data_IF_085769888762
#
_entry.id   IF_085769888762
#
_cell.length_a   1.000
_cell.length_b   1.000
_cell.length_c   1.000
_cell.angle_alpha   90.00
_cell.angle_beta   90.00
_cell.angle_gamma   90.00
#
_symmetry.space_group_name_H-M   'P 1'
#
loop_
_entity.id
_entity.type
_entity.pdbx_description
1 polymer ?
#
# COMPACT_ATOMS: atom_id res chain seq x y z
N UNK A 1 18.78 -30.52 46.92
CA UNK A 1 18.72 -30.65 45.69
C UNK A 1 19.22 -29.27 44.61
N UNK A 2 20.24 -29.80 44.15
CA UNK A 2 20.73 -28.42 43.01
C UNK A 2 19.59 -27.92 41.63
N UNK A 3 19.13 -27.92 41.45
CA UNK A 3 18.34 -27.27 40.23
C UNK A 3 19.72 -26.75 38.92
N UNK A 4 19.15 -27.77 38.26
CA UNK A 4 19.87 -27.21 36.50
C UNK A 4 19.45 -25.92 36.25
N UNK A 5 19.60 -25.28 36.02
CA UNK A 5 18.64 -24.21 35.43
C UNK A 5 19.80 -24.31 33.99
N UNK A 6 19.54 -24.92 32.98
CA UNK A 6 20.25 -24.86 31.92
C UNK A 6 19.15 -24.78 30.84
N UNK A 7 19.58 -23.78 29.51
CA UNK A 7 18.43 -23.51 28.45
C UNK A 7 18.81 -22.19 28.13
N UNK A 8 19.44 -21.80 27.92
CA UNK A 8 19.69 -20.22 26.97
C UNK A 8 19.47 -20.64 25.42
N UNK A 9 18.60 -20.12 25.26
CA UNK A 9 17.98 -19.90 23.52
C UNK A 9 19.14 -19.27 22.79
N UNK A 10 20.29 -19.87 22.01
CA UNK A 10 20.77 -19.48 21.26
C UNK A 10 19.94 -19.16 20.01
N UNK A 11 19.56 -17.62 20.10
CA UNK A 11 19.09 -16.98 18.94
C UNK A 11 20.44 -16.79 17.84
N UNK A 12 20.15 -17.41 17.20
CA UNK A 12 20.66 -17.27 15.89
C UNK A 12 20.85 -16.14 14.69
N UNK A 13 21.52 -15.24 14.88
CA UNK A 13 21.42 -14.04 14.31
C UNK A 13 21.77 -14.50 12.88
N UNK A 14 20.61 -14.95 12.41
CA UNK A 14 20.64 -14.69 10.62
C UNK A 14 20.43 -13.01 10.06
N UNK A 15 21.57 -12.85 10.27
CA UNK A 15 21.61 -11.23 9.49
C UNK A 15 21.88 -11.95 7.78
N UNK A 16 20.88 -10.99 7.11
CA UNK A 16 21.50 -11.32 5.62
C UNK A 16 22.22 -10.51 5.05
N UNK A 17 23.67 -11.37 4.69
CA UNK A 17 24.29 -9.79 3.95
C UNK A 17 23.85 -9.71 2.73
N UNK A 18 24.03 -8.31 2.45
CA UNK A 18 23.99 -7.70 0.85
C UNK A 18 25.27 -8.19 0.40
N UNK A 19 24.81 -9.20 -0.70
CA UNK A 19 25.95 -9.00 -1.82
C UNK A 19 25.65 -8.12 -2.72
N UNK A 20 26.85 -7.01 -2.65
CA UNK A 20 26.96 -5.94 -3.55
C UNK A 20 27.68 -6.53 -4.67
N UNK A 21 26.65 -6.32 -5.56
CA UNK A 21 26.50 -6.38 -6.87
C UNK A 21 26.98 -4.95 -8.19
N UNK A 22 28.63 -4.45 -8.31
CA UNK A 22 29.00 -3.66 -8.91
C UNK A 22 28.38 -3.85 -10.12
N UNK A 23 28.55 -2.62 -11.06
CA UNK A 23 28.19 -2.20 -12.36
C UNK A 23 27.51 -2.61 -13.34
N UNK A 24 26.72 -1.89 -14.21
CA UNK A 24 26.66 -1.22 -15.17
C UNK A 24 26.42 0.25 -15.42
N UNK A 25 27.16 1.42 -15.49
CA UNK A 25 26.97 2.40 -16.11
C UNK A 25 26.90 2.14 -17.63
N UNK A 26 25.62 2.48 -18.24
CA UNK A 26 25.68 2.87 -19.67
C UNK A 26 25.02 4.26 -19.52
N UNK A 27 26.12 5.15 -19.77
CA UNK A 27 25.71 6.36 -20.27
C UNK A 27 25.49 6.20 -22.03
N UNK A 28 23.65 6.86 -21.79
CA UNK A 28 23.28 7.00 -23.23
C UNK A 28 22.94 8.40 -22.94
N UNK A 29 23.34 9.24 -23.94
CA UNK A 29 23.29 10.56 -24.25
C UNK A 29 22.03 10.87 -24.36
N UNK A 30 21.61 11.88 -24.19
CA UNK A 30 20.01 12.56 -24.62
C UNK A 30 20.72 13.38 -26.33
N UNK A 31 19.70 12.50 -27.12
CA UNK A 31 19.44 13.24 -28.69
C UNK A 31 18.32 13.82 -28.64
N UNK A 32 17.93 15.15 -28.94
CA UNK A 32 16.74 15.66 -29.01
C UNK A 32 15.91 15.64 -30.48
N UNK A 33 15.09 16.09 -30.48
CA UNK A 33 13.88 17.32 -31.56
C UNK A 33 12.81 16.16 -31.94
N UNK A 34 11.92 16.57 -32.34
CA UNK A 34 10.80 16.49 -32.86
C UNK A 34 9.27 15.79 -32.52
N UNK A 35 8.61 16.19 -31.28
CA UNK A 35 7.52 17.57 -31.69
C UNK A 35 6.75 16.82 -33.20
N UNK A 36 5.44 15.90 -32.55
CA UNK A 36 5.07 15.98 -33.17
C UNK A 36 3.45 15.62 -32.90
N UNK A 37 2.61 17.35 -32.88
CA UNK A 37 1.86 17.88 -31.89
C UNK A 37 0.26 16.82 -32.94
N UNK A 38 -0.43 16.53 -31.90
CA UNK A 38 -1.83 15.57 -32.37
C UNK A 38 -2.55 16.48 -31.60
N UNK A 39 -2.86 17.45 -31.79
CA UNK A 39 -4.63 18.25 -31.19
C UNK A 39 -5.41 17.69 -30.99
N UNK A 40 -6.06 17.08 -30.41
CA UNK A 40 -7.90 16.55 -30.59
C UNK A 40 -8.55 16.87 -28.84
N UNK A 41 -8.51 17.66 -28.61
CA UNK A 41 -10.14 18.61 -27.73
C UNK A 41 -9.95 17.89 -26.53
N UNK A 42 -10.07 18.85 -25.78
CA UNK A 42 -10.41 18.98 -24.00
C UNK A 42 -11.80 18.93 -24.52
N UNK A 43 -12.54 17.99 -23.32
CA UNK A 43 -13.18 18.99 -22.00
C UNK A 43 -12.48 18.17 -21.20
N UNK A 44 -12.25 19.34 -20.01
CA UNK A 44 -12.28 19.07 -18.88
C UNK A 44 -13.01 18.07 -18.22
N UNK A 45 -12.66 16.98 -18.39
CA UNK A 45 -13.14 15.73 -16.86
C UNK A 45 -12.72 15.69 -15.50
N UNK A 46 -12.88 16.43 -14.81
CA UNK A 46 -12.37 15.92 -13.36
C UNK A 46 -12.35 14.27 -13.53
N UNK A 47 -10.83 13.68 -12.43
CA UNK A 47 -11.27 12.54 -12.67
C UNK A 47 -12.29 12.55 -11.31
N UNK A 48 -13.33 11.92 -11.44
CA UNK A 48 -14.47 11.22 -10.62
C UNK A 48 -14.07 10.60 -9.08
N UNK A 49 -13.55 11.64 -8.04
CA UNK A 49 -13.67 11.05 -7.17
C UNK A 49 -15.28 10.96 -6.46
N UNK A 50 -15.84 9.84 -7.13
CA UNK A 50 -17.05 9.37 -6.53
C UNK A 50 -16.72 8.95 -5.30
N UNK A 51 -16.65 9.69 -4.04
CA UNK A 51 -16.84 9.31 -3.05
C UNK A 51 -17.40 10.14 -2.07
N UNK A 52 -18.36 11.01 -2.62
CA UNK A 52 -19.04 11.84 -1.21
C UNK A 52 -20.55 11.15 -1.60
N UNK A 53 -20.66 10.74 -0.54
CA UNK A 53 -22.44 10.10 0.02
C UNK A 53 -23.27 9.08 -0.83
N UNK A 54 -23.37 8.50 -0.25
CA UNK A 54 -24.62 7.55 -0.33
C UNK A 54 -24.98 7.32 1.03
N UNK A 55 -25.28 8.17 1.33
CA UNK A 55 -26.63 8.10 2.64
C UNK A 55 -27.55 6.97 2.32
N UNK A 56 -27.49 6.00 2.56
CA UNK A 56 -28.29 5.02 2.00
C UNK A 56 -27.72 3.55 2.15
N UNK A 57 -28.13 2.79 2.92
CA UNK A 57 -27.19 1.42 3.63
C UNK A 57 -27.30 0.16 2.51
N UNK A 58 -26.37 0.27 1.61
CA UNK A 58 -26.43 -0.55 0.53
C UNK A 58 -25.73 -2.05 1.51
N UNK A 59 -26.33 -2.80 1.66
CA UNK A 59 -25.25 -3.62 2.01
C UNK A 59 -24.32 -4.29 1.30
N UNK A 60 -24.65 -4.33 0.18
CA UNK A 60 -23.17 -4.65 -0.55
C UNK A 60 -21.94 -3.86 -1.02
N UNK A 61 -22.88 -2.15 -0.56
CA UNK A 61 -21.34 -1.13 -0.64
C UNK A 61 -20.62 -1.24 0.37
N UNK A 62 -21.39 -1.66 2.09
CA UNK A 62 -20.82 -1.97 3.39
C UNK A 62 -20.13 -3.13 3.23
N UNK A 63 -19.96 -3.91 2.91
CA UNK A 63 -19.51 -5.76 2.82
C UNK A 63 -18.26 -5.02 1.76
N UNK A 64 -18.51 -4.40 0.45
CA UNK A 64 -17.30 -4.07 -0.62
C UNK A 64 -16.49 -3.50 0.71
N UNK A 65 -16.53 -1.94 1.20
CA UNK A 65 -15.45 -1.57 2.21
C UNK A 65 -15.07 -2.14 3.27
N UNK A 66 -15.60 -2.77 3.58
CA UNK A 66 -15.09 -4.02 4.72
C UNK A 66 -14.06 -4.77 4.26
N UNK A 67 -14.41 -5.35 2.92
CA UNK A 67 -14.00 -6.01 2.01
C UNK A 67 -12.41 -5.53 1.91
N UNK A 68 -12.16 -4.24 1.23
CA UNK A 68 -11.26 -3.15 1.39
C UNK A 68 -10.59 -3.15 2.55
N UNK A 69 -10.82 -3.08 3.63
CA UNK A 69 -10.17 -2.60 4.66
C UNK A 69 -9.39 -3.65 5.34
N UNK A 70 -10.40 -5.00 5.24
CA UNK A 70 -9.47 -6.09 5.10
C UNK A 70 -8.25 -6.60 4.76
N UNK A 71 -7.95 -6.21 3.44
CA UNK A 71 -7.16 -6.36 2.41
C UNK A 71 -5.50 -4.92 3.28
N UNK A 72 -6.13 -3.74 3.29
CA UNK A 72 -5.51 -2.64 3.87
C UNK A 72 -4.64 -3.19 4.87
N UNK A 73 -5.91 -3.98 5.94
CA UNK A 73 -4.85 -4.49 7.26
C UNK A 73 -4.29 -5.49 7.26
N UNK A 74 -4.41 -6.45 6.25
CA UNK A 74 -3.43 -7.60 5.71
C UNK A 74 -2.30 -6.99 5.42
N UNK A 75 -2.24 -5.70 4.38
CA UNK A 75 -1.23 -5.09 3.77
C UNK A 75 -0.17 -4.23 5.15
N UNK A 76 -1.21 -3.49 6.06
CA UNK A 76 -0.15 -3.17 7.22
C UNK A 76 0.00 -4.33 8.25
N UNK A 77 -0.16 -5.61 8.18
CA UNK A 77 0.54 -6.80 9.22
C UNK A 77 1.40 -7.36 8.71
N UNK A 78 1.90 -7.11 7.32
CA UNK A 78 2.62 -7.49 6.89
C UNK A 78 3.80 -6.51 6.57
N UNK A 79 3.36 -5.08 7.21
CA UNK A 79 4.49 -4.32 7.29
C UNK A 79 4.63 -3.27 6.10
N UNK A 80 3.66 -2.98 5.50
CA UNK A 80 3.40 -2.09 4.07
C UNK A 80 3.17 -0.75 5.21
N UNK A 81 3.80 0.19 4.39
CA UNK A 81 3.45 1.66 4.93
C UNK A 81 2.20 2.07 3.76
N UNK A 82 1.20 2.06 4.57
CA UNK A 82 0.04 3.13 4.01
C UNK A 82 -0.15 4.64 4.00
N UNK A 83 -0.61 4.90 3.01
CA UNK A 83 -0.81 6.48 3.32
C UNK A 83 -2.07 6.95 4.19
N UNK A 84 -2.10 7.96 4.12
CA UNK A 84 -3.52 8.82 4.80
C UNK A 84 -4.79 8.96 4.41
N UNK A 85 -5.11 8.41 3.19
CA UNK A 85 -6.05 7.94 2.83
C UNK A 85 -6.66 6.48 3.00
N UNK A 86 -5.86 5.46 3.07
CA UNK A 86 -5.81 4.39 3.47
C UNK A 86 -6.16 4.16 5.16
N UNK A 87 -5.63 4.90 5.69
CA UNK A 87 -5.21 5.10 7.41
C UNK A 87 -6.71 5.33 7.68
N UNK A 88 -7.32 6.43 6.93
CA UNK A 88 -8.75 6.75 7.04
C UNK A 88 -9.79 6.18 6.92
N UNK A 89 -9.84 4.90 5.98
CA UNK A 89 -10.45 3.96 5.34
C UNK A 89 -10.19 2.58 6.36
N UNK A 90 -9.40 2.66 7.21
CA UNK A 90 -9.27 1.87 8.61
C UNK A 90 -9.81 2.25 9.82
N UNK A 91 -9.73 3.54 9.76
CA UNK A 91 -10.53 4.31 11.05
C UNK A 91 -11.82 4.27 10.90
N UNK A 92 -11.98 4.31 9.60
CA UNK A 92 -13.66 4.39 9.10
C UNK A 92 -14.18 2.64 9.53
N UNK A 93 -13.60 1.79 9.74
CA UNK A 93 -14.02 0.47 9.62
C UNK A 93 -15.43 0.51 11.10
N UNK A 94 -15.53 1.07 12.06
CA UNK A 94 -16.00 0.71 13.05
C UNK A 94 -17.27 1.65 13.12
N UNK A 95 -17.21 2.44 12.39
CA UNK A 95 -18.45 3.40 11.74
C UNK A 95 -19.71 2.44 10.68
N UNK A 96 -18.51 1.69 9.75
CA UNK A 96 -18.99 0.69 8.99
C UNK A 96 -19.65 -0.49 9.06
N UNK A 97 -18.70 -1.12 10.63
CA UNK A 97 -19.33 -2.09 11.05
C UNK A 97 -21.13 -1.32 12.08
N UNK A 98 -21.33 -0.72 12.33
CA UNK A 98 -22.27 -0.22 13.30
C UNK A 98 -23.44 0.02 12.32
N UNK A 99 -23.10 0.13 11.23
CA UNK A 99 -24.14 0.78 9.61
C UNK A 99 -25.71 -0.11 9.62
#
# INVERSE_FOLDING_TARGET
ARLRIGGEPASEASNPTPVAASAKLVAVAPSAVAASTNGKVAPAAPPVQESAESKGANKKAIDKKLRQIADLEERQAKGEVLNEDQLAKLAAKSELEAA
#
